data_IF_056144819628
#
_entry.id   IF_056144819628
#
_cell.length_a   1.000
_cell.length_b   1.000
_cell.length_c   1.000
_cell.angle_alpha   90.00
_cell.angle_beta   90.00
_cell.angle_gamma   90.00
#
_symmetry.space_group_name_H-M   'P 1'
#
loop_
_entity.id
_entity.type
_entity.pdbx_description
1 polymer ?
#
# COMPACT_ATOMS: atom_id res chain seq x y z
N UNK A 1 -25.47 -24.61 -40.53
CA UNK A 1 -24.61 -24.28 -39.47
C UNK A 1 -24.45 -23.39 -38.68
N UNK A 2 -25.44 -23.58 -37.56
CA UNK A 2 -25.90 -22.51 -36.43
C UNK A 2 -24.40 -21.81 -35.86
N UNK A 3 -24.22 -21.18 -36.01
CA UNK A 3 -23.02 -20.14 -35.31
C UNK A 3 -23.16 -20.31 -33.66
N UNK A 4 -22.82 -21.25 -33.31
CA UNK A 4 -23.19 -20.89 -31.42
C UNK A 4 -21.90 -19.72 -31.09
N UNK A 5 -21.91 -18.36 -30.61
CA UNK A 5 -21.11 -17.47 -30.48
C UNK A 5 -21.28 -17.75 -28.83
N UNK A 6 -20.92 -19.01 -28.19
CA UNK A 6 -20.78 -18.92 -26.65
C UNK A 6 -19.83 -17.37 -26.07
N UNK A 7 -21.41 -16.75 -25.80
CA UNK A 7 -20.67 -15.43 -25.28
C UNK A 7 -20.63 -16.29 -23.77
N UNK A 8 -19.61 -16.55 -23.09
CA UNK A 8 -19.31 -16.87 -21.65
C UNK A 8 -19.54 -15.09 -21.18
N UNK A 9 -21.02 -15.07 -20.59
CA UNK A 9 -21.03 -14.31 -19.97
C UNK A 9 -20.58 -14.55 -18.21
N UNK A 10 -19.23 -13.76 -17.93
CA UNK A 10 -19.09 -13.82 -17.00
C UNK A 10 -20.05 -13.70 -15.45
N UNK A 11 -20.89 -14.04 -15.09
CA UNK A 11 -21.69 -13.65 -14.12
C UNK A 11 -21.28 -13.54 -12.96
N UNK A 12 -21.05 -13.10 -11.86
CA UNK A 12 -20.44 -12.89 -10.72
C UNK A 12 -20.33 -13.98 -9.69
N UNK A 13 -20.24 -14.97 -9.96
CA UNK A 13 -20.21 -16.23 -8.90
C UNK A 13 -19.08 -16.80 -9.46
N UNK A 14 -18.45 -16.62 -8.23
CA UNK A 14 -16.91 -17.41 -8.09
C UNK A 14 -17.01 -18.56 -8.65
N UNK A 15 -16.05 -19.34 -8.89
CA UNK A 15 -15.94 -20.81 -9.84
C UNK A 15 -15.75 -21.53 -8.45
N UNK A 16 -16.98 -21.94 -7.99
CA UNK A 16 -17.13 -22.95 -7.07
C UNK A 16 -16.09 -24.09 -7.72
N UNK A 17 -14.60 -24.25 -6.34
CA UNK A 17 -13.93 -25.53 -7.29
C UNK A 17 -14.83 -27.03 -6.95
N UNK A 18 -15.36 -27.45 -8.09
CA UNK A 18 -16.13 -28.81 -7.64
C UNK A 18 -15.08 -30.01 -6.85
N UNK A 19 -13.51 -29.67 -6.70
CA UNK A 19 -12.57 -30.41 -6.22
C UNK A 19 -12.01 -29.53 -5.12
N UNK A 20 -12.44 -29.57 -3.75
CA UNK A 20 -11.13 -29.07 -3.09
C UNK A 20 -9.49 -29.41 -3.22
N UNK A 21 -9.19 -30.34 -3.80
CA UNK A 21 -7.76 -30.20 -4.01
C UNK A 21 -7.27 -29.67 -5.13
N UNK A 22 -8.57 -28.75 -5.64
CA UNK A 22 -8.30 -27.73 -7.10
C UNK A 22 -7.71 -26.69 -6.72
N UNK A 23 -5.91 -26.27 -7.14
CA UNK A 23 -5.83 -24.89 -7.11
C UNK A 23 -6.52 -24.12 -6.63
N UNK A 24 -6.67 -22.65 -5.64
CA UNK A 24 -7.66 -21.36 -5.90
C UNK A 24 -6.99 -20.94 -6.74
N UNK A 25 -8.07 -20.68 -7.43
CA UNK A 25 -7.46 -19.01 -8.24
C UNK A 25 -8.11 -18.09 -8.02
N UNK A 26 -7.02 -17.55 -7.74
CA UNK A 26 -7.50 -15.57 -7.22
C UNK A 26 -7.28 -14.94 -7.98
N UNK A 27 -7.59 -13.45 -8.09
CA UNK A 27 -8.05 -12.37 -9.09
C UNK A 27 -6.21 -11.79 -9.31
N UNK A 28 -5.38 -12.19 -8.53
CA UNK A 28 -4.00 -11.64 -8.69
C UNK A 28 -3.24 -12.36 -8.04
N UNK A 29 -1.72 -13.20 -8.21
CA UNK A 29 -1.16 -14.26 -8.28
C UNK A 29 -0.43 -14.55 -6.53
N UNK A 30 -0.26 -13.40 -6.07
CA UNK A 30 -0.01 -12.84 -4.86
C UNK A 30 -0.96 -12.97 -3.87
N UNK A 31 -2.00 -12.95 -4.28
CA UNK A 31 -3.16 -13.12 -3.21
C UNK A 31 -3.06 -14.46 -2.82
N UNK A 32 -2.74 -14.10 -1.36
CA UNK A 32 -2.93 -15.60 -0.32
C UNK A 32 -4.66 -15.83 0.70
N UNK A 33 -4.62 -16.74 1.04
CA UNK A 33 -5.77 -17.10 2.27
C UNK A 33 -6.09 -15.67 3.12
N UNK A 34 -4.68 -15.38 3.43
CA UNK A 34 -4.42 -14.30 4.45
C UNK A 34 -4.34 -12.79 4.03
N UNK A 35 -4.39 -12.57 2.41
CA UNK A 35 -4.86 -11.26 1.91
C UNK A 35 -5.54 -10.30 2.35
N UNK A 36 -5.29 -9.72 3.40
CA UNK A 36 -6.11 -8.83 3.72
C UNK A 36 -6.37 -7.11 3.05
N UNK A 37 -4.91 -6.38 2.00
CA UNK A 37 -5.20 -5.04 1.90
C UNK A 37 -4.49 -5.45 0.23
N UNK A 38 -4.86 -5.61 -0.82
CA UNK A 38 -3.79 -5.00 -2.04
C UNK A 38 -4.24 -3.77 -2.81
N UNK A 39 -3.81 -3.01 -2.51
CA UNK A 39 -3.81 -1.49 -3.64
C UNK A 39 -2.55 -1.89 -4.55
N UNK A 40 -3.33 -1.61 -5.90
CA UNK A 40 -2.48 -1.77 -6.98
C UNK A 40 -2.79 -0.71 -8.10
N UNK A 41 -2.26 0.77 -8.18
CA UNK A 41 -3.06 1.98 -8.82
C UNK A 41 -3.23 1.62 -10.70
N UNK A 42 -2.80 0.52 -11.45
CA UNK A 42 -2.62 -0.30 -12.66
C UNK A 42 -3.03 -1.49 -12.79
N UNK A 43 -3.69 -2.09 -11.38
CA UNK A 43 -4.46 -3.06 -11.82
C UNK A 43 -5.31 -3.66 -12.73
N UNK A 44 -5.38 -4.59 -13.71
CA UNK A 44 -6.35 -5.04 -14.66
C UNK A 44 -7.46 -4.94 -14.77
N UNK A 45 -7.85 -5.37 -13.22
CA UNK A 45 -9.36 -5.12 -12.99
C UNK A 45 -9.72 -4.19 -11.83
N UNK A 46 -8.74 -3.87 -11.03
CA UNK A 46 -9.66 -2.74 -10.62
C UNK A 46 -8.99 -1.68 -9.98
N UNK A 47 -7.71 -1.07 -11.49
CA UNK A 47 -7.02 -0.18 -11.23
C UNK A 47 -7.67 1.57 -11.02
N UNK A 48 -6.97 2.61 -11.24
CA UNK A 48 -7.12 3.35 -11.06
C UNK A 48 -7.41 4.57 -12.02
N UNK A 49 -8.75 4.77 -13.00
CA UNK A 49 -8.98 5.50 -13.67
C UNK A 49 -8.55 7.03 -13.33
N UNK A 50 -8.40 7.76 -12.66
CA UNK A 50 -7.80 8.92 -12.08
C UNK A 50 -7.50 8.77 -10.65
N UNK A 51 -6.64 10.24 -10.33
CA UNK A 51 -6.56 10.41 -8.79
C UNK A 51 -7.91 10.57 -7.90
N UNK A 52 -7.98 9.62 -7.22
CA UNK A 52 -8.96 9.85 -6.20
C UNK A 52 -8.82 11.40 -5.15
N UNK A 53 -10.00 11.74 -5.25
CA UNK A 53 -10.01 12.93 -4.67
C UNK A 53 -10.16 12.50 -3.10
N UNK A 54 -10.27 13.45 -2.04
CA UNK A 54 -10.65 13.47 -0.57
C UNK A 54 -11.84 12.98 -0.48
N UNK A 55 -12.42 11.69 0.55
CA UNK A 55 -13.43 11.15 0.24
C UNK A 55 -13.74 10.26 -0.65
N UNK A 56 -13.00 10.42 -1.46
CA UNK A 56 -12.53 8.93 -2.44
C UNK A 56 -12.53 7.29 -1.98
N UNK A 57 -12.56 6.61 -3.22
CA UNK A 57 -12.07 5.37 -2.91
C UNK A 57 -11.16 4.48 -3.43
N UNK A 58 -10.13 3.87 -3.62
CA UNK A 58 -8.96 2.83 -3.56
C UNK A 58 -9.43 1.53 -3.96
N UNK A 59 -10.23 1.07 -4.71
CA UNK A 59 -10.28 -0.65 -4.88
C UNK A 59 -9.43 -1.56 -4.10
N UNK A 60 -9.50 -1.96 -3.12
CA UNK A 60 -8.98 -3.54 -2.76
C UNK A 60 -9.35 -4.37 -3.80
N UNK A 61 -7.67 -5.28 -3.97
CA UNK A 61 -7.86 -6.04 -5.00
C UNK A 61 -8.53 -7.47 -4.29
N UNK A 62 -7.86 -7.44 -2.89
CA UNK A 62 -7.91 -8.76 -1.58
C UNK A 62 -9.39 -8.04 -1.35
N UNK A 63 -9.81 -7.95 -2.02
CA UNK A 63 -11.47 -7.74 -0.69
C UNK A 63 -12.31 -9.15 -0.48
N UNK A 64 -12.10 -10.32 -1.28
CA UNK A 64 -12.70 -11.73 -1.41
C UNK A 64 -12.26 -11.94 0.03
N UNK A 65 -10.90 -12.20 -0.12
CA UNK A 65 -10.08 -13.02 0.61
C UNK A 65 -10.36 -11.77 2.49
N UNK A 66 -10.33 -10.60 2.19
CA UNK A 66 -10.72 -9.96 3.60
C UNK A 66 -11.48 -10.06 3.69
N UNK A 67 -12.70 -10.41 3.05
CA UNK A 67 -14.32 -10.33 3.56
C UNK A 67 -14.11 -11.98 4.18
N UNK A 68 -13.60 -12.77 3.90
CA UNK A 68 -13.50 -14.07 4.31
C UNK A 68 -13.30 -14.01 5.66
N UNK A 69 -11.89 -13.65 5.74
CA UNK A 69 -10.97 -13.26 6.75
C UNK A 69 -11.81 -12.19 7.90
N UNK A 70 -12.31 -11.28 7.81
CA UNK A 70 -13.37 -10.37 8.32
C UNK A 70 -15.00 -11.02 8.82
N UNK A 71 -15.16 -11.76 8.04
CA UNK A 71 -16.18 -12.57 8.06
C UNK A 71 -17.52 -11.77 7.35
N UNK A 72 -17.06 -11.01 7.12
CA UNK A 72 -18.26 -9.72 6.13
C UNK A 72 -17.37 -8.75 5.21
N UNK A 73 -18.46 -8.19 4.30
CA UNK A 73 -17.25 -7.03 3.32
C UNK A 73 -18.07 -7.13 2.26
N UNK A 74 -17.70 -5.72 1.64
CA UNK A 74 -18.43 -6.14 0.01
C UNK A 74 -16.80 -5.17 -0.93
N UNK A 75 -16.67 -5.14 -1.74
CA UNK A 75 -15.39 -4.71 -2.42
C UNK A 75 -15.75 -3.41 -2.14
N UNK A 76 -16.90 -2.29 -2.39
CA UNK A 76 -17.01 -1.29 -1.50
C UNK A 76 -16.90 -0.91 -0.23
N UNK A 77 -17.42 -1.44 0.34
CA UNK A 77 -17.17 -1.24 2.02
C UNK A 77 -15.36 -2.13 2.58
N UNK A 78 -14.90 -2.65 1.41
CA UNK A 78 -13.90 -3.08 2.29
C UNK A 78 -12.49 -2.20 0.91
N UNK A 79 -12.89 -1.49 0.03
CA UNK A 79 -11.99 -0.74 -0.39
C UNK A 79 -11.41 0.53 0.38
N UNK A 80 -10.45 1.31 0.36
CA UNK A 80 -9.39 1.73 0.70
C UNK A 80 -10.21 3.31 0.92
N UNK A 81 -10.33 4.44 1.70
CA UNK A 81 -10.21 5.85 1.90
C UNK A 81 -9.30 7.10 1.39
N UNK A 82 -9.79 7.57 0.73
CA UNK A 82 -8.72 9.04 0.30
C UNK A 82 -9.14 10.21 1.49
N UNK A 83 -7.97 10.20 2.52
CA UNK A 83 -8.11 11.67 2.76
C UNK A 83 -7.06 12.74 1.60
N UNK A 84 -7.31 13.87 1.28
CA UNK A 84 -6.84 14.42 0.92
C UNK A 84 -6.88 16.11 1.51
N UNK A 85 -5.66 16.74 2.54
CA UNK A 85 -6.12 18.17 3.14
C UNK A 85 -5.15 19.27 2.49
N UNK A 86 -4.63 18.89 1.41
CA UNK A 86 -3.25 19.71 0.73
C UNK A 86 -3.93 21.15 0.27
N UNK A 87 -3.46 21.95 0.48
CA UNK A 87 -4.30 23.05 -0.37
C UNK A 87 -3.58 22.93 -1.49
N UNK A 88 -4.08 24.58 -2.44
CA UNK A 88 -3.52 24.56 -4.07
C UNK A 88 -1.93 24.71 -3.84
N UNK A 89 -1.31 24.61 -5.04
CA UNK A 89 0.27 24.75 -5.63
C UNK A 89 1.24 24.24 -4.08
N UNK A 90 0.86 23.52 -3.41
CA UNK A 90 2.01 22.55 -2.21
C UNK A 90 1.83 21.49 -2.66
N UNK A 91 0.95 20.69 -3.75
CA UNK A 91 1.37 18.87 -3.68
C UNK A 91 0.31 19.35 -5.41
N UNK A 92 0.86 18.36 -6.03
CA UNK A 92 0.27 17.82 -7.39
C UNK A 92 0.81 16.33 -7.06
N UNK A 93 -1.23 15.79 -7.30
CA UNK A 93 -1.17 14.41 -7.29
C UNK A 93 -1.80 13.79 -9.00
N UNK A 94 -1.15 12.98 -9.89
CA UNK A 94 -1.05 12.37 -10.92
C UNK A 94 -1.23 10.84 -10.62
N UNK A 95 -1.81 10.44 -12.01
CA UNK A 95 -1.37 9.52 -12.44
C UNK A 95 -0.23 9.03 -13.17
N UNK A 96 0.45 8.35 -13.23
CA UNK A 96 1.60 8.33 -14.64
C UNK A 96 1.20 8.05 -15.53
N UNK A 97 1.76 7.74 -16.79
CA UNK A 97 1.07 6.98 -18.22
C UNK A 97 1.20 5.00 -18.13
N UNK A 98 1.88 4.41 -16.60
CA UNK A 98 2.26 3.14 -16.29
C UNK A 98 1.26 3.09 -15.33
N UNK A 99 -0.10 4.33 -15.02
CA UNK A 99 -0.54 4.30 -13.99
C UNK A 99 -0.32 3.95 -12.57
N UNK A 100 1.06 4.17 -12.15
CA UNK A 100 1.59 4.49 -10.65
C UNK A 100 1.28 6.21 -9.89
N UNK A 101 0.53 6.10 -8.88
CA UNK A 101 0.11 6.97 -8.16
C UNK A 101 1.26 7.84 -7.58
N UNK A 102 1.21 8.97 -8.73
CA UNK A 102 2.27 10.09 -8.13
C UNK A 102 2.25 11.25 -7.11
N UNK A 103 2.66 11.28 -5.92
CA UNK A 103 2.33 12.31 -4.85
C UNK A 103 3.79 13.16 -4.90
N UNK A 104 3.97 14.31 -5.16
CA UNK A 104 4.40 15.50 -5.49
C UNK A 104 4.26 16.34 -3.94
N UNK A 105 5.07 16.78 -3.74
CA UNK A 105 5.11 17.64 -2.17
C UNK A 105 5.97 18.64 -2.41
N UNK A 106 5.60 19.70 -2.61
CA UNK A 106 6.31 20.82 -2.13
C UNK A 106 7.06 20.99 -1.22
N UNK A 107 8.40 21.27 -1.26
CA UNK A 107 9.44 21.23 -0.49
C UNK A 107 9.99 22.54 0.34
N UNK A 108 9.32 23.88 -1.10
CA UNK A 108 9.75 25.19 -0.13
C UNK A 108 8.36 25.27 0.80
N UNK A 109 7.12 25.55 0.39
CA UNK A 109 5.79 25.54 0.65
C UNK A 109 5.31 24.73 1.24
N UNK A 110 4.03 25.49 2.33
CA UNK A 110 3.46 24.41 3.61
C UNK A 110 4.77 23.90 4.57
N UNK A 111 4.44 24.92 5.19
CA UNK A 111 5.29 25.00 6.49
C UNK A 111 4.26 24.43 7.74
N UNK A 112 2.87 23.82 7.18
CA UNK A 112 1.70 23.27 8.09
C UNK A 112 1.59 22.21 7.64
N UNK A 113 0.84 21.17 8.41
CA UNK A 113 0.18 19.61 7.93
C UNK A 113 -0.72 19.51 7.29
N UNK A 114 0.07 18.94 6.71
CA UNK A 114 -1.48 18.22 5.46
C UNK A 114 -0.42 16.88 4.45
N UNK A 115 -1.95 16.15 4.21
CA UNK A 115 -1.34 14.80 3.94
C UNK A 115 -2.53 14.25 3.02
N UNK A 116 -1.57 13.77 1.98
CA UNK A 116 -2.64 12.71 1.11
C UNK A 116 -3.04 11.23 1.77
N UNK A 117 -3.95 11.05 2.03
CA UNK A 117 -3.57 9.31 2.92
C UNK A 117 -4.46 8.64 2.31
N UNK A 118 -4.04 7.54 2.22
CA UNK A 118 -4.69 6.27 1.85
C UNK A 118 -5.25 5.69 3.12
N UNK A 119 -5.96 4.99 3.51
CA UNK A 119 -6.58 4.34 4.38
C UNK A 119 -7.36 3.20 4.89
N UNK A 120 -7.67 2.14 5.31
CA UNK A 120 -8.70 0.89 5.51
C UNK A 120 -8.77 0.75 7.03
N UNK A 121 -10.17 1.15 8.08
CA UNK A 121 -10.41 1.12 8.82
C UNK A 121 -10.74 -0.22 9.30
N UNK A 122 -11.45 -0.83 8.60
CA UNK A 122 -11.92 -2.32 9.59
C UNK A 122 -10.48 -3.14 9.40
N UNK A 123 -9.62 -3.52 8.21
CA UNK A 123 -8.38 -3.52 8.13
C UNK A 123 -7.43 -3.54 9.64
N UNK A 124 -7.15 -2.23 9.41
CA UNK A 124 -6.94 -1.64 10.75
C UNK A 124 -7.77 -2.24 12.40
N UNK A 125 -8.40 -1.96 12.00
CA UNK A 125 -9.29 -2.58 13.60
C UNK A 125 -8.86 -4.41 13.60
N UNK A 126 -9.09 -4.96 12.38
CA UNK A 126 -8.70 -6.60 12.71
C UNK A 126 -6.98 -6.86 12.95
N UNK A 127 -6.21 -6.20 12.38
CA UNK A 127 -4.81 -5.97 12.68
C UNK A 127 -4.98 -5.90 14.52
N UNK A 128 -5.41 -5.03 15.01
CA UNK A 128 -5.39 -4.34 16.28
C UNK A 128 -5.80 -5.59 17.04
N UNK A 129 -6.85 -6.03 16.66
CA UNK A 129 -7.91 -7.11 17.44
C UNK A 129 -7.35 -8.52 17.52
N UNK A 130 -6.10 -8.85 16.44
CA UNK A 130 -5.46 -10.48 16.61
C UNK A 130 -3.33 -9.93 16.73
N UNK A 131 -3.81 -9.68 17.72
CA UNK A 131 -2.21 -8.82 18.71
C UNK A 131 -1.21 -10.29 18.58
N UNK A 132 -1.56 -11.44 18.30
CA UNK A 132 -0.75 -12.95 18.28
C UNK A 132 -0.34 -12.80 16.98
N UNK A 133 -0.88 -12.52 16.01
CA UNK A 133 -0.93 -12.79 14.01
C UNK A 133 0.45 -12.34 13.87
N UNK A 134 0.98 -12.91 12.98
CA UNK A 134 2.44 -12.32 11.87
C UNK A 134 1.56 -11.44 10.97
N UNK A 135 1.85 -10.25 10.82
CA UNK A 135 1.31 -9.21 9.76
C UNK A 135 2.36 -8.73 9.19
N UNK A 136 2.61 -9.29 7.68
CA UNK A 136 3.30 -8.80 6.74
C UNK A 136 2.84 -7.43 5.74
N UNK A 137 3.47 -6.58 5.40
CA UNK A 137 3.15 -5.12 4.96
C UNK A 137 4.50 -5.13 4.24
N UNK A 138 3.96 -4.64 2.98
CA UNK A 138 4.88 -4.66 1.72
C UNK A 138 4.27 -3.26 1.17
N UNK A 139 5.09 -3.06 0.11
CA UNK A 139 5.21 -2.15 -1.15
C UNK A 139 6.61 -1.46 -1.84
N UNK A 140 5.91 -1.33 -3.36
CA UNK A 140 6.70 -0.95 -4.13
C UNK A 140 6.65 0.64 -5.04
N UNK A 141 7.54 1.07 -5.45
CA UNK A 141 7.25 2.48 -6.20
C UNK A 141 8.41 2.91 -6.95
N UNK A 142 8.55 4.51 -6.90
CA UNK A 142 9.66 5.08 -7.17
C UNK A 142 9.76 6.57 -6.55
N UNK A 143 10.50 6.68 -5.69
CA UNK A 143 11.04 7.96 -5.36
C UNK A 143 11.70 8.89 -6.31
N UNK A 144 11.04 10.10 -6.59
CA UNK A 144 11.02 11.10 -7.59
C UNK A 144 11.92 12.31 -7.05
N UNK A 145 11.73 12.37 -5.47
CA UNK A 145 12.54 13.74 -4.71
C UNK A 145 12.44 12.67 -3.15
N UNK A 146 14.08 12.74 -2.84
CA UNK A 146 14.45 12.59 -1.73
C UNK A 146 13.32 13.56 -0.20
N UNK A 147 13.08 12.94 0.79
CA UNK A 147 12.83 13.67 2.25
C UNK A 147 13.54 14.84 2.24
N UNK A 148 13.56 15.82 2.94
CA UNK A 148 14.09 16.85 3.70
C UNK A 148 14.65 16.42 5.42
N UNK A 149 13.79 15.12 5.78
CA UNK A 149 13.99 14.72 7.02
C UNK A 149 14.10 13.18 7.14
N UNK A 150 15.02 12.98 7.84
CA UNK A 150 15.41 11.73 8.06
C UNK A 150 14.16 10.73 8.50
N UNK A 151 13.29 11.28 9.65
CA UNK A 151 12.34 10.28 10.28
C UNK A 151 11.06 10.75 9.79
N UNK A 152 11.18 11.08 8.39
CA UNK A 152 9.70 10.99 7.84
C UNK A 152 9.08 9.88 7.67
N UNK A 153 8.09 9.36 8.28
CA UNK A 153 7.16 8.21 8.11
C UNK A 153 5.91 8.67 6.98
N UNK A 154 6.07 7.44 6.06
CA UNK A 154 5.53 7.42 4.84
C UNK A 154 4.34 6.22 4.65
N UNK A 155 4.37 5.05 5.09
CA UNK A 155 3.79 4.28 5.15
C UNK A 155 3.51 3.45 7.08
N UNK A 156 2.51 3.00 7.21
CA UNK A 156 2.63 2.31 8.64
C UNK A 156 1.12 2.13 9.06
N UNK A 157 0.96 1.26 10.30
CA UNK A 157 0.17 1.19 11.24
C UNK A 157 0.52 1.72 12.38
N UNK A 158 -0.08 3.12 12.63
CA UNK A 158 0.97 3.39 14.12
C UNK A 158 -0.34 4.55 14.95
N UNK A 159 -0.38 5.20 16.01
CA UNK A 159 -1.14 5.67 16.67
C UNK A 159 -1.18 7.40 16.87
N UNK A 160 -0.14 7.21 15.76
CA UNK A 160 0.19 9.07 15.86
C UNK A 160 1.68 9.05 16.53
N UNK A 161 2.72 9.36 15.80
CA UNK A 161 3.78 9.96 15.79
C UNK A 161 4.97 9.45 17.12
N UNK A 162 4.34 8.57 17.77
CA UNK A 162 5.79 8.02 18.00
C UNK A 162 6.38 6.91 17.49
N UNK A 163 7.74 6.86 17.79
CA UNK A 163 8.83 5.92 17.66
C UNK A 163 8.15 4.34 18.05
N UNK A 164 7.58 4.42 19.15
CA UNK A 164 7.47 3.36 20.49
C UNK A 164 5.85 2.86 20.07
N UNK A 165 5.02 3.28 19.70
CA UNK A 165 3.98 3.21 19.38
C UNK A 165 3.10 2.62 17.99
N UNK A 166 3.91 1.90 17.61
CA UNK A 166 3.48 1.28 15.85
C UNK A 166 3.16 -0.55 16.17
N UNK A 167 2.79 -1.12 15.21
CA UNK A 167 2.85 -2.60 14.51
C UNK A 167 3.43 -2.42 13.48
N UNK A 168 3.93 -1.66 12.57
CA UNK A 168 4.72 -1.45 11.32
C UNK A 168 4.69 -0.01 11.18
N UNK A 169 6.36 0.11 10.79
CA UNK A 169 6.56 1.46 10.76
C UNK A 169 7.43 1.62 8.99
N UNK A 170 7.45 2.27 8.34
CA UNK A 170 8.36 2.71 6.66
C UNK A 170 8.43 4.20 7.07
N UNK A 171 9.73 4.33 7.03
CA UNK A 171 10.59 5.71 7.25
C UNK A 171 11.25 5.86 6.53
N UNK A 172 12.29 7.00 6.09
CA UNK A 172 13.69 7.48 5.44
C UNK A 172 14.37 6.20 5.59
N UNK A 173 14.89 6.11 6.67
CA UNK A 173 15.97 5.52 7.63
C UNK A 173 15.93 4.21 7.54
N UNK A 174 14.73 3.51 7.36
CA UNK A 174 14.15 1.81 7.98
C UNK A 174 12.99 1.98 8.21
N UNK A 175 12.89 0.53 7.93
CA UNK A 175 11.65 -0.21 7.56
C UNK A 175 11.78 -1.05 9.54
N UNK A 176 10.73 -0.59 10.70
CA UNK A 176 10.45 -1.38 11.93
C UNK A 176 8.94 -1.73 11.93
N UNK A 177 9.09 -3.05 12.71
CA UNK A 177 8.26 -3.50 12.86
C UNK A 177 7.43 -4.31 14.94
N UNK A 178 6.84 -4.38 15.41
CA UNK A 178 6.29 -4.81 16.77
C UNK A 178 7.05 -6.61 16.58
N UNK A 179 7.42 -6.59 16.67
CA UNK A 179 8.06 -8.17 17.47
C UNK A 179 8.58 -8.47 15.86
N UNK A 180 9.33 -7.87 15.35
CA UNK A 180 9.72 -8.18 13.80
C UNK A 180 10.03 -9.27 13.66
N UNK A 181 9.53 -10.36 12.64
CA UNK A 181 9.74 -11.45 12.26
C UNK A 181 10.87 -11.55 11.09
N UNK A 182 10.65 -10.71 9.99
CA UNK A 182 11.52 -10.50 8.63
C UNK A 182 11.60 -8.83 8.39
N UNK A 183 12.31 -8.25 7.48
CA UNK A 183 12.41 -6.80 6.71
C UNK A 183 13.10 -7.05 5.63
N UNK A 184 12.95 -6.18 4.54
CA UNK A 184 13.43 -5.93 3.60
C UNK A 184 13.56 -4.53 3.08
N UNK A 185 14.78 -3.90 2.86
CA UNK A 185 14.78 -2.31 2.23
C UNK A 185 15.84 -2.94 0.85
N UNK A 186 15.01 -2.65 -0.10
CA UNK A 186 15.79 -2.42 -1.88
C UNK A 186 15.21 -1.11 -2.09
N UNK A 187 16.40 -0.09 -2.64
CA UNK A 187 17.89 -0.55 -1.86
C UNK A 187 17.24 -0.58 -0.75
N UNK A 188 19.30 -0.57 0.14
CA UNK A 188 19.67 -0.29 1.06
C UNK A 188 19.19 0.75 2.27
N UNK A 189 19.32 1.72 1.26
CA UNK A 189 18.97 3.39 1.28
C UNK A 189 17.39 3.65 1.39
N UNK A 190 16.03 3.72 1.82
CA UNK A 190 14.85 3.18 1.52
C UNK A 190 14.24 4.37 0.82
N UNK A 191 15.02 5.89 0.79
CA UNK A 191 14.23 7.02 -0.17
C UNK A 191 15.45 7.71 -0.67
N UNK A 192 16.63 6.81 -1.35
CA UNK A 192 17.30 7.13 -2.66
C UNK A 192 16.22 7.44 -3.66
N UNK A 193 16.62 8.18 -4.24
CA UNK A 193 15.94 8.39 -5.98
C UNK A 193 15.89 7.37 -6.46
N UNK A 194 14.63 6.86 -7.28
CA UNK A 194 14.64 5.74 -8.27
C UNK A 194 13.39 4.84 -7.67
N UNK A 195 13.87 3.28 -7.83
CA UNK A 195 12.89 2.34 -7.73
C UNK A 195 13.08 1.47 -6.59
N UNK A 196 11.80 1.30 -5.52
CA UNK A 196 11.51 0.77 -4.52
C UNK A 196 11.17 -0.25 -4.11
N UNK A 197 11.24 -1.37 -3.35
CA UNK A 197 10.50 -2.58 -2.88
C UNK A 197 11.30 -2.52 -0.93
N UNK A 198 10.14 -2.37 -0.71
CA UNK A 198 10.00 -2.77 0.98
C UNK A 198 8.90 -3.56 1.59
N UNK A 199 9.54 -4.02 2.58
CA UNK A 199 8.32 -4.83 3.25
C UNK A 199 8.80 -5.20 4.42
N UNK A 200 8.34 -5.52 5.72
CA UNK A 200 8.55 -6.54 7.15
C UNK A 200 7.33 -6.78 7.03
N UNK A 201 7.60 -8.05 8.47
CA UNK A 201 6.40 -8.86 8.97
C UNK A 201 6.95 -8.00 11.02
N UNK A 202 5.82 -8.28 11.14
CA UNK A 202 6.02 -8.26 12.97
C UNK A 202 4.40 -8.26 13.30
N UNK A 203 4.26 -8.96 14.83
CA UNK A 203 3.13 -8.95 15.64
C UNK A 203 3.23 -8.69 16.96
N UNK A 204 2.24 -8.61 17.37
CA UNK A 204 1.90 -7.42 19.00
C UNK A 204 2.04 -5.94 18.11
N UNK A 205 1.99 -5.46 19.43
CA UNK A 205 1.69 -3.91 19.64
C UNK A 205 3.29 -3.09 20.38
N UNK A 206 4.25 -2.69 19.89
CA UNK A 206 4.90 -1.66 20.55
C UNK A 206 3.82 -0.62 21.48
N UNK A 207 3.69 -0.59 22.63
CA UNK A 207 2.57 0.51 24.13
C UNK A 207 0.90 -0.05 23.59
N UNK A 208 0.60 1.68 23.04
CA UNK A 208 -0.74 1.41 23.24
C UNK A 208 -1.69 1.93 21.73
N UNK A 209 -2.16 1.50 21.10
CA UNK A 209 -2.89 1.90 19.63
C UNK A 209 -4.26 2.41 20.02
N UNK A 210 -4.50 3.91 20.32
CA UNK A 210 -6.08 3.93 20.55
C UNK A 210 -6.59 5.00 19.33
N UNK A 211 -6.19 4.86 18.06
CA UNK A 211 -6.70 5.16 17.05
C UNK A 211 -5.73 4.49 15.88
N UNK A 212 -5.44 3.29 15.74
CA UNK A 212 -4.91 2.92 13.97
C UNK A 212 -5.54 3.19 12.97
N UNK A 213 -4.41 3.70 12.01
CA UNK A 213 -5.04 3.72 10.59
C UNK A 213 -3.68 2.96 9.64
N UNK A 214 -4.06 2.07 8.99
CA UNK A 214 -2.87 1.35 7.58
C UNK A 214 -2.70 3.30 7.44
N UNK A 215 -2.02 3.30 6.90
CA UNK A 215 -1.23 4.73 6.01
C UNK A 215 -0.39 3.95 4.89
N UNK A 216 -1.12 4.49 3.92
CA UNK A 216 0.11 4.79 2.57
C UNK A 216 -0.26 6.28 2.73
N UNK A 217 0.67 7.34 3.07
CA UNK A 217 1.02 8.45 2.80
C UNK A 217 1.94 9.35 2.26
N UNK A 218 1.55 10.74 1.68
CA UNK A 218 2.10 11.73 1.35
C UNK A 218 2.45 13.10 2.21
N UNK A 219 2.84 13.40 2.56
CA UNK A 219 3.27 14.74 3.61
C UNK A 219 2.99 14.35 4.75
N UNK A 220 2.54 14.94 5.96
CA UNK A 220 2.70 14.69 7.06
C UNK A 220 1.16 15.01 7.79
N UNK A 221 0.95 14.03 8.72
CA UNK A 221 -0.23 14.49 10.20
C UNK A 221 0.37 14.61 11.48
N UNK A 222 0.03 15.71 11.72
CA UNK A 222 0.62 16.24 13.22
C UNK A 222 -0.29 16.26 14.32
N UNK A 223 0.43 15.57 15.63
CA UNK A 223 -0.59 15.71 16.56
C UNK A 223 0.84 16.42 17.45
N UNK A 224 1.56 16.73 17.54
CA UNK A 224 3.09 17.29 17.36
C UNK A 224 4.32 18.01 17.00
N UNK A 225 4.07 18.89 16.15
CA UNK A 225 4.94 20.08 15.97
C UNK A 225 6.03 20.09 15.16
N UNK A 226 6.53 18.09 14.83
CA UNK A 226 7.49 18.29 14.22
C UNK A 226 7.76 17.24 12.90
N UNK A 227 6.53 17.56 11.89
CA UNK A 227 7.01 17.22 10.56
C UNK A 227 5.78 18.16 10.03
N UNK A 228 6.87 19.11 9.09
CA UNK A 228 5.67 19.45 8.07
C UNK A 228 5.64 19.46 6.66
N UNK A 229 4.78 19.35 6.06
CA UNK A 229 4.76 18.71 5.14
C UNK A 229 5.63 18.75 3.68
N UNK A 230 6.42 19.59 3.72
CA UNK A 230 7.27 20.40 2.83
C UNK A 230 8.74 19.42 3.32
N UNK A 231 9.02 18.74 4.32
CA UNK A 231 10.04 17.39 4.43
C UNK A 231 9.22 16.53 4.13
N UNK A 232 8.36 16.06 3.50
CA UNK A 232 8.18 14.93 2.95
C UNK A 232 8.52 14.63 1.63
N UNK A 233 8.74 13.18 1.31
CA UNK A 233 9.53 12.94 -0.37
C UNK A 233 8.33 13.00 -1.01
N UNK A 234 8.67 13.20 -2.17
CA UNK A 234 7.82 12.85 -3.51
C UNK A 234 8.17 11.83 -4.05
N UNK A 235 6.64 10.84 -4.31
CA UNK A 235 7.18 9.32 -4.62
C UNK A 235 5.66 8.70 -5.50
N UNK A 236 5.96 7.90 -6.37
CA UNK A 236 5.05 6.78 -6.92
C UNK A 236 4.86 5.72 -6.37
N UNK A 237 3.35 5.35 -5.85
CA UNK A 237 2.94 3.74 -5.44
C UNK A 237 2.70 3.24 -6.61
N UNK A 238 3.38 2.00 -7.04
CA UNK A 238 3.31 1.39 -7.68
C UNK A 238 1.89 0.06 -6.80
N UNK A 239 2.12 0.07 -6.17
CA UNK A 239 1.55 -1.43 -5.41
C UNK A 239 1.74 -0.67 -3.61
N UNK A 240 0.57 -1.66 -2.98
CA UNK A 240 1.03 -1.41 -1.03
C UNK A 240 0.14 -3.21 -0.77
N UNK A 241 0.60 -3.57 0.26
CA UNK A 241 -0.08 -5.34 0.34
C UNK A 241 -0.07 -5.52 1.64
N UNK A 242 -1.47 -6.05 2.23
CA UNK A 242 -1.34 -6.62 3.93
C UNK A 242 -1.70 -7.68 4.32
N UNK A 243 -0.80 -8.38 3.96
CA UNK A 243 -1.27 -9.87 4.72
C UNK A 243 -1.21 -10.60 6.01
N UNK A 244 -2.54 -11.18 6.80
CA UNK A 244 -1.98 -11.99 7.89
C UNK A 244 -1.64 -13.14 7.29
N UNK A 245 0.12 -13.56 7.83
CA UNK A 245 0.93 -14.77 7.25
C UNK A 245 0.40 -15.95 8.09
N UNK A 246 -0.50 -15.67 9.52
CA UNK A 246 -0.90 -16.40 10.24
C UNK A 246 -1.67 -17.45 9.76
N UNK A 247 -2.91 -16.38 9.09
CA UNK A 247 -4.10 -16.98 8.71
C UNK A 247 -3.87 -17.73 7.12
N UNK A 248 -2.83 -17.19 6.32
CA UNK A 248 -2.07 -17.45 4.81
C UNK A 248 -1.17 -19.22 5.66
N UNK A 249 -0.93 -19.41 6.46
CA UNK A 249 -0.22 -20.37 7.00
C UNK A 249 1.30 -19.96 6.25
N UNK A 250 1.78 -19.14 5.82
CA UNK A 250 3.34 -18.70 5.31
C UNK A 250 3.95 -17.85 6.45
N UNK A 251 5.06 -18.11 6.02
CA UNK A 251 6.43 -17.09 6.99
C UNK A 251 6.51 -16.16 5.91
N UNK A 252 7.44 -15.20 6.54
CA UNK A 252 7.66 -13.53 6.22
C UNK A 252 8.84 -14.44 4.46
N UNK A 253 9.55 -15.29 5.06
CA UNK A 253 10.86 -15.92 3.52
C UNK A 253 10.00 -16.27 2.31
N UNK A 254 8.69 -16.53 2.48
CA UNK A 254 7.86 -17.57 1.79
C UNK A 254 7.43 -16.34 1.48
N UNK A 255 6.56 -14.98 1.46
CA UNK A 255 5.65 -14.01 1.77
C UNK A 255 6.35 -12.81 0.55
N UNK A 256 8.06 -13.00 1.02
CA UNK A 256 9.23 -12.33 0.52
C UNK A 256 9.20 -12.69 -0.77
N UNK A 257 9.84 -13.61 -0.91
CA UNK A 257 9.95 -14.41 -1.96
C UNK A 257 8.88 -14.19 -3.13
N UNK A 258 7.58 -14.53 -2.86
CA UNK A 258 6.59 -14.32 -4.04
C UNK A 258 6.47 -12.77 -4.13
N UNK A 259 6.19 -11.57 -3.46
CA UNK A 259 6.40 -10.15 -3.97
C UNK A 259 7.69 -9.95 -4.45
N UNK A 260 9.03 -9.83 -3.88
CA UNK A 260 10.04 -10.11 -4.66
C UNK A 260 10.14 -10.48 -6.54
N UNK A 261 9.48 -11.73 -6.32
CA UNK A 261 9.57 -12.34 -7.77
C UNK A 261 8.76 -11.43 -8.34
N UNK A 262 7.53 -10.43 -7.70
CA UNK A 262 6.86 -9.93 -8.72
C UNK A 262 6.66 -8.29 -9.38
N UNK A 263 7.99 -7.91 -7.73
CA UNK A 263 8.49 -6.44 -7.83
C UNK A 263 9.68 -6.66 -9.33
N UNK A 264 10.93 -7.62 -8.97
CA UNK A 264 11.57 -8.09 -10.15
C UNK A 264 10.94 -7.62 -11.41
N UNK A 265 9.72 -8.80 -11.73
CA UNK A 265 8.86 -8.79 -12.83
C UNK A 265 8.75 -7.15 -13.69
N UNK A 266 8.30 -5.96 -12.47
CA UNK A 266 7.71 -5.01 -13.06
C UNK A 266 9.06 -4.68 -13.50
N UNK A 267 10.36 -4.95 -13.53
CA UNK A 267 11.61 -4.24 -13.75
C UNK A 267 12.29 -4.41 -14.95
N UNK A 268 11.75 -5.57 -15.19
CA UNK A 268 12.23 -5.96 -16.46
C UNK A 268 12.16 -5.08 -17.65
N UNK A 269 12.89 -5.37 -18.79
CA UNK A 269 12.28 -4.62 -20.07
C UNK A 269 10.95 -4.77 -20.92
N UNK A 270 10.30 -3.99 -21.05
CA UNK A 270 8.62 -4.07 -21.27
C UNK A 270 7.87 -4.40 -19.96
N UNK A 271 8.33 -4.27 -18.47
CA UNK A 271 7.68 -4.13 -17.71
C UNK A 271 7.05 -3.12 -16.78
N UNK A 272 6.43 -2.93 -16.12
CA UNK A 272 5.35 -1.85 -15.83
C UNK A 272 6.24 -0.91 -15.21
N UNK A 273 7.08 -0.78 -14.76
CA UNK A 273 8.21 0.28 -14.08
C UNK A 273 9.47 1.17 -15.09
N UNK A 274 9.68 -0.12 -15.97
CA UNK A 274 10.65 0.00 -16.86
C UNK A 274 10.57 1.60 -17.84
N UNK A 275 10.53 2.61 -18.31
CA UNK A 275 10.84 3.78 -19.13
C UNK A 275 9.11 4.32 -18.20
N UNK A 276 8.60 4.32 -17.36
CA UNK A 276 7.63 5.10 -16.84
C UNK A 276 8.46 6.75 -16.69
N UNK A 277 7.18 7.90 -17.05
CA UNK A 277 7.62 9.22 -16.44
C UNK A 277 6.90 10.01 -15.56
N UNK A 278 7.21 10.70 -15.04
CA UNK A 278 6.89 11.71 -13.69
C UNK A 278 6.66 12.74 -14.54
N UNK A 279 6.18 13.81 -14.43
CA UNK A 279 5.84 14.93 -13.52
C UNK A 279 7.70 15.74 -12.65
N UNK A 280 8.65 16.11 -13.24
CA UNK A 280 9.38 16.28 -12.32
C UNK A 280 9.08 17.42 -11.22
N UNK A 281 9.38 17.08 -9.76
CA UNK A 281 9.01 17.48 -8.68
C UNK A 281 9.59 18.83 -8.55
N UNK A 282 10.59 19.34 -9.10
CA UNK A 282 10.53 20.72 -9.11
C UNK A 282 10.19 21.71 -10.22
N UNK A 283 8.83 21.12 -10.51
CA UNK A 283 7.36 21.97 -11.02
C UNK A 283 6.58 22.98 -9.77
N UNK A 284 6.67 21.77 -8.53
CA UNK A 284 6.25 22.32 -7.14
C UNK A 284 7.46 23.40 -6.52
N UNK A 285 7.41 24.50 -6.65
CA UNK A 285 8.95 25.12 -5.62
C UNK A 285 8.30 24.50 -4.42
#
# INVERSE_FOLDING_TARGET
MANNSGLFMQTQAEIQNPDPNWPVIRKDSRLTAGSLLLIDPSHSLLGLSAVPASGGIIPNIAWEEAAAILGSGTQVSLSATVTNNFGANVSLFELSPKKLLHGIVSQTANTATAVYQIAQAAIAAYIVANPTHDFYYSHAGYISRAPLNANHIYMGLTNSQYSVNNIVRFQQTGTTAAGQTGVRNSPSLPMAQGYFFRNVAGKGVTGSLASPTNLIKWGSNNNWGEFVANQAPSWALGWGHIVDLTVAGLTYTQMDTIELAYYNSLLVAGGRFTGDTFTAPSTLA
#
